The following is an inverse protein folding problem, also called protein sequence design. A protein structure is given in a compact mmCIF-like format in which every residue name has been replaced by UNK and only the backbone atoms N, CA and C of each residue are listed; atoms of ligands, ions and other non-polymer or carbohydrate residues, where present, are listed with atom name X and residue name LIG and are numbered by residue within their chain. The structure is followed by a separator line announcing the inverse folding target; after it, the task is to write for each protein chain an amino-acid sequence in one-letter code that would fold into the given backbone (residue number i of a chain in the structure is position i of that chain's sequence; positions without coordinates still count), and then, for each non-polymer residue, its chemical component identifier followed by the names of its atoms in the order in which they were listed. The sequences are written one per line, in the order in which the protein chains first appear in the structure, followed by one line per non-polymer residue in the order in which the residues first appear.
data_IF_586170161939
#
_entry.id   IF_586170161939
#
_cell.length_a   1.000
_cell.length_b   1.000
_cell.length_c   1.000
_cell.angle_alpha   90.00
_cell.angle_beta   90.00
_cell.angle_gamma   90.00
#
_symmetry.space_group_name_H-M   'P 1'
#
loop_
_entity.id
_entity.type
_entity.pdbx_description
1 polymer ?
#
# COMPACT_ATOMS: atom_id res chain seq x y z
N UNK A 1 0.62 8.59 14.12
CA UNK A 1 -0.19 7.27 14.60
C UNK A 1 -1.18 6.54 14.09
N UNK A 2 -2.11 7.38 13.77
CA UNK A 2 -3.50 7.31 13.26
C UNK A 2 -3.45 6.88 11.61
N UNK A 3 -2.19 7.43 10.70
CA UNK A 3 -2.14 6.64 9.31
C UNK A 3 -1.48 5.14 9.21
N UNK A 4 -0.61 4.85 10.22
CA UNK A 4 -0.15 3.75 10.57
C UNK A 4 -1.26 2.56 10.87
N UNK A 5 -1.63 3.04 11.65
CA UNK A 5 -3.12 2.41 12.29
C UNK A 5 -3.91 2.24 11.34
N UNK A 6 -4.35 2.86 10.16
CA UNK A 6 -5.68 2.71 9.31
C UNK A 6 -4.36 2.00 8.50
N UNK A 7 -3.41 1.74 7.92
CA UNK A 7 -2.83 1.13 7.17
C UNK A 7 -2.68 -0.54 8.08
N UNK A 8 -2.27 -0.97 8.67
CA UNK A 8 -2.43 -1.70 9.58
C UNK A 8 -3.63 -2.80 9.88
N UNK A 9 -4.47 -1.98 10.02
CA UNK A 9 -6.56 -2.47 9.61
C UNK A 9 -6.09 -3.05 8.21
N UNK A 10 -6.07 -2.05 7.28
CA UNK A 10 -6.77 -2.16 5.79
C UNK A 10 -5.72 -3.75 5.69
N UNK A 11 -4.47 -3.54 5.93
CA UNK A 11 -3.73 -5.08 5.52
C UNK A 11 -4.01 -6.03 6.55
N UNK A 12 -4.94 -6.47 7.44
CA UNK A 12 -5.14 -7.07 8.47
C UNK A 12 -5.92 -7.97 7.78
N UNK A 13 -7.02 -6.47 7.36
CA UNK A 13 -8.44 -7.47 6.40
C UNK A 13 -8.29 -7.64 5.01
N UNK A 14 -7.54 -7.27 4.39
CA UNK A 14 -7.15 -8.04 3.01
C UNK A 14 -6.27 -9.79 3.36
N UNK A 15 -5.21 -9.59 4.18
CA UNK A 15 -4.92 -10.86 4.37
C UNK A 15 -5.96 -12.08 5.12
N UNK A 16 -6.78 -11.74 6.18
CA UNK A 16 -7.61 -12.17 6.85
C UNK A 16 -8.96 -13.11 5.35
N UNK A 17 -9.06 -11.60 4.54
CA UNK A 17 -10.12 -12.17 3.66
C UNK A 17 -9.20 -13.15 2.25
N UNK A 18 -7.98 -13.04 2.42
CA UNK A 18 -6.97 -14.19 1.45
C UNK A 18 -7.39 -15.55 2.07
N UNK A 19 -7.24 -15.34 3.41
CA UNK A 19 -7.19 -16.78 4.35
C UNK A 19 -8.37 -17.88 3.89
N UNK A 20 -9.16 -16.61 4.78
CA UNK A 20 -10.80 -17.14 4.75
C UNK A 20 -10.81 -17.85 3.13
N UNK A 21 -10.49 -16.79 1.96
CA UNK A 21 -11.13 -17.49 0.66
C UNK A 21 -10.27 -19.16 0.46
N UNK A 22 -9.21 -18.92 0.78
CA UNK A 22 -7.96 -20.53 0.68
C UNK A 22 -8.64 -21.40 1.27
N UNK A 23 -9.68 -21.09 2.70
CA UNK A 23 -10.69 -21.93 3.35
C UNK A 23 -11.85 -22.38 2.72
N UNK A 24 -12.12 -21.36 2.21
CA UNK A 24 -13.02 -21.69 1.07
C UNK A 24 -13.53 -22.97 0.01
N UNK A 25 -11.81 -22.02 -0.51
CA UNK A 25 -11.42 -23.10 -1.61
C UNK A 25 -11.40 -24.73 -1.59
N UNK A 26 -11.24 -24.93 -0.56
CA UNK A 26 -11.15 -26.24 -0.04
C UNK A 26 -12.25 -27.12 -0.12
N UNK A 27 -13.56 -26.70 0.03
CA UNK A 27 -14.72 -27.09 -0.12
C UNK A 27 -14.96 -27.23 -1.45
N UNK A 28 -14.81 -28.50 -1.96
CA UNK A 28 -15.10 -29.03 -3.33
C UNK A 28 -16.21 -28.44 -3.98
N UNK A 29 -16.07 -27.31 -4.27
CA UNK A 29 -17.51 -26.38 -5.05
C UNK A 29 -16.64 -25.17 -5.75
N UNK A 30 -16.53 -25.63 -7.57
CA UNK A 30 -15.91 -25.14 -8.23
C UNK A 30 -15.69 -23.73 -8.51
N UNK A 31 -17.34 -22.86 -7.79
CA UNK A 31 -17.25 -21.64 -8.19
C UNK A 31 -16.61 -20.96 -7.07
N UNK A 32 -16.22 -22.03 -5.99
CA UNK A 32 -15.72 -21.49 -4.73
C UNK A 32 -13.96 -21.47 -5.20
N UNK A 33 -13.43 -22.00 -6.73
CA UNK A 33 -12.27 -22.12 -6.46
C UNK A 33 -11.66 -21.15 -7.49
N UNK A 34 -12.98 -20.68 -8.71
CA UNK A 34 -12.47 -20.12 -9.36
C UNK A 34 -12.83 -18.51 -8.77
N UNK A 35 -13.67 -18.21 -7.74
CA UNK A 35 -13.93 -16.82 -6.83
C UNK A 35 -12.45 -16.65 -6.11
N UNK A 36 -12.03 -17.86 -5.53
CA UNK A 36 -10.42 -17.67 -5.03
C UNK A 36 -9.62 -17.32 -5.23
N UNK A 37 -9.36 -17.82 -7.23
CA UNK A 37 -8.34 -16.62 -7.79
C UNK A 37 -8.68 -15.19 -8.23
N UNK A 38 -9.94 -14.81 -8.12
CA UNK A 38 -10.12 -13.55 -8.12
C UNK A 38 -9.69 -12.73 -7.27
N UNK A 39 -10.30 -13.18 -6.23
CA UNK A 39 -9.75 -12.83 -4.77
C UNK A 39 -8.19 -12.42 -4.57
N UNK A 40 -7.26 -13.46 -5.25
CA UNK A 40 -6.02 -14.06 -4.54
C UNK A 40 -5.68 -12.37 -5.53
N UNK A 41 -5.83 -12.17 -7.15
CA UNK A 41 -5.60 -11.03 -7.91
C UNK A 41 -5.74 -9.75 -7.12
N UNK A 42 -6.90 -10.01 -6.50
CA UNK A 42 -7.77 -8.45 -6.23
C UNK A 42 -6.86 -7.91 -5.17
N UNK A 43 -6.52 -9.42 -3.69
CA UNK A 43 -5.73 -9.19 -2.83
C UNK A 43 -4.27 -8.28 -3.52
N UNK A 44 -3.57 -8.99 -4.16
CA UNK A 44 -2.21 -8.86 -4.52
C UNK A 44 -2.36 -6.99 -5.01
N UNK A 45 -3.42 -6.75 -6.00
CA UNK A 45 -3.64 -5.50 -6.20
C UNK A 45 -3.81 -4.37 -4.95
N UNK A 46 -4.44 -5.00 -3.54
CA UNK A 46 -4.71 -3.91 -2.99
C UNK A 46 -3.54 -3.82 -1.95
N UNK A 47 -2.98 -5.07 -1.69
CA UNK A 47 -1.36 -4.96 -0.72
C UNK A 47 -0.75 -4.34 -1.29
N UNK A 48 -0.32 -4.33 -3.08
CA UNK A 48 0.49 -3.21 -3.52
C UNK A 48 -0.28 -1.51 -3.36
N UNK A 49 -1.95 -1.46 -3.57
CA UNK A 49 -1.98 -0.04 -3.21
C UNK A 49 -1.83 0.90 -2.09
N UNK A 50 -1.80 -0.32 -0.79
CA UNK A 50 -1.94 0.06 0.29
C UNK A 50 -0.10 0.05 0.72
N UNK A 51 0.48 -0.92 0.65
CA UNK A 51 2.06 -0.55 0.59
C UNK A 51 2.86 0.64 -0.16
N UNK A 52 2.85 0.54 -1.37
CA UNK A 52 3.15 1.41 -1.98
C UNK A 52 2.68 3.18 -2.15
N UNK A 53 1.32 3.15 -2.11
CA UNK A 53 0.74 4.72 -2.10
C UNK A 53 -0.01 5.39 -0.83
N UNK A 54 -0.14 4.01 0.54
CA UNK A 54 -0.19 4.37 1.51
C UNK A 54 0.84 5.36 2.14
N UNK A 55 2.22 4.53 1.74
CA UNK A 55 3.30 4.77 2.99
C UNK A 55 3.83 6.57 1.72
N UNK A 56 3.38 7.44 2.40
CA UNK A 56 4.06 8.68 2.19
C UNK A 56 5.37 8.55 1.79
N UNK A 57 6.14 8.04 1.81
CA UNK A 57 7.80 7.85 1.85
C UNK A 57 8.32 7.03 0.32
N UNK A 58 7.07 6.10 0.38
CA UNK A 58 7.22 5.39 -1.26
C UNK A 58 6.75 6.06 -2.11
N UNK A 59 5.32 6.77 -2.26
CA UNK A 59 5.21 7.17 -3.14
C UNK A 59 5.79 8.95 -3.42
N UNK A 60 6.36 9.24 -2.38
CA UNK A 60 7.14 10.37 -2.30
C UNK A 60 8.65 10.16 -3.60
N UNK A 61 9.53 8.79 -3.33
CA UNK A 61 10.15 8.67 -3.86
C UNK A 61 10.10 8.25 -5.19
N UNK A 62 8.75 7.76 -5.68
CA UNK A 62 7.88 7.44 -6.90
C UNK A 62 8.02 8.84 -7.69
N UNK A 63 7.30 9.71 -7.21
CA UNK A 63 7.02 11.04 -7.30
C UNK A 63 8.27 11.96 -8.25
N UNK A 64 9.35 11.15 -7.22
CA UNK A 64 10.65 12.07 -7.63
C UNK A 64 10.99 11.32 -9.00
N UNK A 65 11.02 9.54 -8.88
CA UNK A 65 11.61 9.23 -9.65
C UNK A 65 10.96 9.24 -11.66
N UNK A 66 9.36 9.15 -11.26
CA UNK A 66 8.93 9.83 -12.51
C UNK A 66 8.39 10.81 -13.19
N UNK A 67 8.70 11.81 -12.07
CA UNK A 67 9.04 13.11 -12.49
C UNK A 67 10.63 13.78 -12.92
N UNK A 68 11.27 12.95 -13.05
CA UNK A 68 13.00 12.80 -13.87
C UNK A 68 12.83 13.55 -15.27
N UNK A 69 11.67 13.76 -15.57
CA UNK A 69 11.42 14.45 -16.95
C UNK A 69 10.75 15.66 -16.63
N UNK A 70 9.92 15.94 -15.78
CA UNK A 70 9.37 17.38 -15.83
C UNK A 70 10.31 18.26 -14.70
N UNK A 71 10.84 19.23 -15.21
CA UNK A 71 11.40 20.65 -14.62
C UNK A 71 10.23 21.22 -14.13
N UNK A 72 9.17 21.23 -13.31
CA UNK A 72 8.34 21.69 -13.25
C UNK A 72 8.05 21.02 -11.09
N UNK A 73 9.00 21.97 -10.89
CA UNK A 73 8.67 21.89 -8.90
C UNK A 73 7.41 22.30 -8.45
N UNK A 74 7.04 21.13 -8.35
CA UNK A 74 5.57 21.29 -7.36
C UNK A 74 6.54 21.30 -5.66
N UNK A 75 5.70 22.39 -5.26
CA UNK A 75 6.17 23.31 -3.97
C UNK A 75 5.34 22.38 -2.70
N UNK A 76 5.23 21.18 -2.78
CA UNK A 76 4.76 20.62 -1.59
C UNK A 76 5.96 19.47 -1.40
N UNK A 77 7.11 19.50 -1.69
CA UNK A 77 8.29 19.12 -1.20
C UNK A 77 9.14 19.76 -0.52
N UNK A 78 8.71 20.87 -0.40
CA UNK A 78 9.59 21.86 1.32
C UNK A 78 8.96 21.40 2.57
N UNK A 79 7.62 21.02 2.55
CA UNK A 79 7.03 20.72 4.02
C UNK A 79 7.67 19.20 4.32
N UNK A 80 7.75 18.38 3.49
CA UNK A 80 8.33 16.74 3.68
C UNK A 80 10.05 17.59 4.32
N UNK A 81 10.65 18.45 3.46
CA UNK A 81 12.02 18.60 3.62
C UNK A 81 12.50 18.66 4.44
N UNK A 82 11.53 19.55 5.30
CA UNK A 82 11.48 19.73 6.76
C UNK A 82 11.61 19.02 7.60
N UNK A 83 10.59 18.10 7.61
CA UNK A 83 10.28 16.65 8.69
C UNK A 83 11.31 15.65 8.00
N UNK A 84 11.61 15.52 6.77
CA UNK A 84 13.36 14.73 7.21
C UNK A 84 14.36 15.17 7.46
N UNK A 85 14.96 16.97 7.68
CA UNK A 85 15.66 17.20 8.37
C UNK A 85 15.69 17.18 9.79
N UNK A 86 14.37 17.85 10.05
CA UNK A 86 14.09 17.48 11.77
C UNK A 86 14.48 16.20 12.17
N UNK A 87 14.02 14.80 11.65
CA UNK A 87 14.07 13.35 11.99
C UNK A 87 15.92 13.55 12.15
N UNK A 88 16.75 13.67 11.26
CA UNK A 88 17.53 13.71 10.93
C UNK A 88 18.96 14.40 11.80
N UNK A 89 18.25 15.88 12.67
CA UNK A 89 18.23 16.74 13.22
C UNK A 89 18.66 16.01 15.02
N UNK A 90 18.26 15.18 15.32
CA UNK A 90 18.60 14.32 16.73
C UNK A 90 18.27 15.66 17.76
N UNK A 91 17.59 16.08 17.91
CA UNK A 91 17.02 16.67 19.31
C UNK A 91 15.60 16.02 19.75
#
# INVERSE_FOLDING_TARGET
MKYSFRMFVFLFVTMSTGWLSLLLSRLSYEALEYCHIIINLLEAILILYVCVFGQRRVTFLLSKTCNCCNSGENIDGLDWGEEMTAINAGY
#
